data_IF_642313276125
#
_entry.id   IF_642313276125
#
_cell.length_a   1.000
_cell.length_b   1.000
_cell.length_c   1.000
_cell.angle_alpha   90.00
_cell.angle_beta   90.00
_cell.angle_gamma   90.00
#
_symmetry.space_group_name_H-M   'P 1'
#
loop_
_entity.id
_entity.type
_entity.pdbx_description
1 polymer ?
#
# COMPACT_ATOMS: atom_id res chain seq x y z
N UNK A 1 -22.22 5.79 30.40
CA UNK A 1 -21.95 4.38 29.70
C UNK A 1 -21.87 4.25 28.50
N UNK A 2 -20.67 3.73 27.62
CA UNK A 2 -20.75 3.81 26.31
C UNK A 2 -21.90 2.90 25.78
N UNK A 3 -22.61 3.34 24.55
CA UNK A 3 -23.33 2.15 24.09
C UNK A 3 -22.69 1.58 22.72
N UNK A 4 -22.65 0.36 23.16
CA UNK A 4 -21.32 -0.76 21.52
C UNK A 4 -22.12 0.13 20.39
N UNK A 5 -20.81 0.85 19.31
CA UNK A 5 -21.47 0.78 18.29
C UNK A 5 -21.67 -0.83 17.26
N UNK A 6 -22.97 -0.61 16.82
CA UNK A 6 -23.28 -1.64 16.21
C UNK A 6 -23.52 -1.31 14.84
N UNK A 7 -22.45 -1.88 14.02
CA UNK A 7 -22.44 -1.73 12.31
C UNK A 7 -22.78 -2.30 11.92
N UNK A 8 -23.78 -2.54 10.58
CA UNK A 8 -24.74 -3.15 9.63
C UNK A 8 -23.56 -4.23 9.10
N UNK A 9 -24.03 -5.63 8.71
CA UNK A 9 -22.70 -6.41 8.44
C UNK A 9 -22.31 -5.35 6.53
N UNK A 10 -22.92 -5.11 5.98
CA UNK A 10 -23.02 -4.61 4.78
C UNK A 10 -21.75 -3.02 4.86
N UNK A 11 -22.11 -2.91 5.79
CA UNK A 11 -21.33 -1.00 6.24
C UNK A 11 -20.10 -1.72 6.54
N UNK A 12 -19.60 -3.09 7.77
CA UNK A 12 -18.68 -3.63 7.75
C UNK A 12 -17.31 -4.05 6.68
N UNK A 13 -18.92 -4.77 5.75
CA UNK A 13 -17.76 -5.24 4.77
C UNK A 13 -17.29 -4.22 3.75
N UNK A 14 -18.28 -3.04 3.37
CA UNK A 14 -17.72 -2.21 2.62
C UNK A 14 -16.34 -1.92 2.97
N UNK A 15 -16.06 -1.30 4.77
CA UNK A 15 -14.99 -0.62 5.36
C UNK A 15 -13.87 -1.75 5.11
N UNK A 16 -13.96 -3.03 5.27
CA UNK A 16 -13.53 -3.97 5.54
C UNK A 16 -12.47 -4.00 3.98
N UNK A 17 -13.26 -4.31 3.01
CA UNK A 17 -12.81 -4.33 1.71
C UNK A 17 -12.33 -3.15 1.03
N UNK A 18 -12.98 -1.70 1.55
CA UNK A 18 -12.31 -0.98 1.17
C UNK A 18 -10.97 -0.69 1.47
N UNK A 19 -10.54 -1.33 2.97
CA UNK A 19 -9.33 -1.59 3.52
C UNK A 19 -8.33 -2.27 3.35
N UNK A 20 -9.24 -3.00 2.58
CA UNK A 20 -8.03 -4.36 2.21
C UNK A 20 -7.26 -3.43 0.51
N UNK A 21 -8.35 -3.02 0.04
CA UNK A 21 -7.89 -2.60 -1.38
C UNK A 21 -6.66 -1.83 -1.38
N UNK A 22 -6.97 -0.46 -0.29
CA UNK A 22 -5.79 0.22 -0.14
C UNK A 22 -4.65 0.01 0.40
N UNK A 23 -4.65 -1.06 1.36
CA UNK A 23 -3.59 -1.93 1.66
C UNK A 23 -2.53 -2.75 0.83
N UNK A 24 -3.46 -3.45 -0.55
CA UNK A 24 -2.96 -4.02 -1.11
C UNK A 24 -1.96 -3.00 -2.10
N UNK A 25 -2.83 -1.96 -2.67
CA UNK A 25 -2.35 -0.91 -3.29
C UNK A 25 -0.90 -0.15 -2.44
N UNK A 26 -1.00 0.44 -1.44
CA UNK A 26 0.17 0.49 -1.02
C UNK A 26 1.08 -0.55 -0.58
N UNK A 27 1.01 -1.67 -0.70
CA UNK A 27 1.99 -3.09 -0.49
C UNK A 27 2.62 -3.55 -1.68
N UNK A 28 2.04 -2.82 -2.56
CA UNK A 28 2.18 -3.18 -4.39
C UNK A 28 3.23 -2.04 -4.23
N UNK A 29 3.21 -0.74 -4.34
CA UNK A 29 3.59 0.77 -4.69
C UNK A 29 5.11 0.65 -3.55
N UNK A 30 4.96 0.04 -2.49
CA UNK A 30 6.26 0.31 -1.73
C UNK A 30 7.11 -0.80 -1.81
N UNK A 31 6.83 -1.81 -2.18
CA UNK A 31 7.00 -3.52 -2.24
C UNK A 31 7.07 -3.99 -3.35
N UNK A 32 6.46 -3.97 -4.46
CA UNK A 32 6.42 -4.79 -5.51
C UNK A 32 6.50 -4.16 -6.89
N UNK A 33 6.16 -3.20 -6.90
CA UNK A 33 6.54 -2.13 -8.16
C UNK A 33 8.27 -1.88 -8.54
N UNK A 34 9.10 -3.09 -9.51
CA UNK A 34 10.37 -3.02 -9.51
C UNK A 34 10.72 -2.41 -10.73
N UNK A 35 9.73 -1.73 -11.48
CA UNK A 35 9.57 -1.30 -12.95
C UNK A 35 9.10 -2.24 -14.56
N UNK A 36 9.42 -3.43 -13.60
CA UNK A 36 9.62 -4.97 -14.86
C UNK A 36 7.64 -5.29 -14.29
N UNK A 37 7.42 -5.20 -13.38
CA UNK A 37 6.51 -5.24 -12.40
C UNK A 37 4.84 -4.20 -12.51
N UNK A 38 5.52 -2.95 -12.99
CA UNK A 38 4.44 -1.58 -12.74
C UNK A 38 3.01 -1.97 -14.03
N UNK A 39 2.37 -2.13 -12.79
CA UNK A 39 0.86 -1.22 -13.81
C UNK A 39 1.06 -0.08 -14.99
N UNK A 40 1.95 0.31 -14.48
CA UNK A 40 2.52 1.50 -15.79
C UNK A 40 3.52 1.61 -16.81
N UNK A 41 3.70 -0.08 -16.85
CA UNK A 41 4.59 -0.21 -18.30
C UNK A 41 5.84 -0.39 -17.53
N UNK A 42 6.99 0.12 -18.22
CA UNK A 42 8.52 -0.03 -17.59
C UNK A 42 8.62 1.48 -17.29
N UNK A 43 7.79 1.67 -15.91
CA UNK A 43 7.72 2.74 -15.42
C UNK A 43 8.75 2.70 -14.03
N UNK A 44 9.51 3.39 -13.49
CA UNK A 44 10.60 3.30 -12.42
C UNK A 44 10.46 4.40 -11.57
N UNK A 45 9.59 5.54 -11.86
CA UNK A 45 9.53 6.61 -10.51
C UNK A 45 9.04 6.64 -9.26
N UNK A 46 8.55 5.55 -9.05
CA UNK A 46 7.93 5.04 -7.86
C UNK A 46 8.75 4.10 -7.23
N UNK A 47 9.70 3.18 -7.98
CA UNK A 47 11.01 2.33 -7.39
C UNK A 47 11.94 3.33 -7.21
N UNK A 48 12.26 4.05 -7.72
CA UNK A 48 13.85 5.26 -7.34
C UNK A 48 13.39 5.81 -6.43
N UNK A 49 12.34 6.62 -6.13
CA UNK A 49 11.66 6.91 -5.10
C UNK A 49 11.40 6.73 -3.75
N UNK A 50 10.98 5.42 -3.60
CA UNK A 50 10.97 3.99 -2.23
C UNK A 50 12.72 3.97 -1.80
N UNK A 51 13.17 3.59 -3.13
CA UNK A 51 14.39 3.30 -3.31
C UNK A 51 15.94 4.36 -2.55
N UNK A 52 15.77 5.44 -2.85
CA UNK A 52 16.19 6.77 -2.65
C UNK A 52 15.42 7.01 -0.86
N UNK A 53 14.29 6.85 -0.48
CA UNK A 53 13.83 7.11 0.64
C UNK A 53 14.25 6.12 1.57
N UNK A 54 14.53 4.90 1.22
CA UNK A 54 15.18 3.64 1.79
C UNK A 54 17.00 4.06 1.78
N UNK A 55 17.65 4.23 1.41
CA UNK A 55 18.94 4.46 1.62
C UNK A 55 18.42 6.31 2.40
N UNK A 56 17.89 6.93 2.07
CA UNK A 56 18.04 8.39 3.21
C UNK A 56 17.56 7.99 4.47
N UNK A 57 16.86 6.85 4.65
CA UNK A 57 17.00 6.31 6.22
C UNK A 57 17.91 5.73 6.75
N UNK A 58 19.11 5.27 5.81
CA UNK A 58 20.11 4.67 6.25
C UNK A 58 20.83 3.00 5.86
N UNK A 59 19.49 2.22 4.73
CA UNK A 59 19.10 1.10 4.93
C UNK A 59 19.90 0.39 3.38
N UNK A 60 21.13 -0.48 3.65
CA UNK A 60 21.52 -0.45 2.47
C UNK A 60 20.52 -1.35 1.29
N UNK A 61 21.27 -1.08 0.04
CA UNK A 61 20.70 -1.89 -0.99
C UNK A 61 21.80 -2.75 -1.34
N UNK A 62 21.58 -3.65 -2.55
CA UNK A 62 22.68 -4.38 -3.17
C UNK A 62 22.92 -3.91 -4.49
#
# INVERSE_FOLDING_TARGET
MSTPVVVPVSRAVMWLVGTAIVAFAIYYFVGVDQGAYSIFGKDTHIHEFVHDARHFLGFPCH
#
